data_IF_731498625337
#
_entry.id   IF_731498625337
#
_cell.length_a   1.000
_cell.length_b   1.000
_cell.length_c   1.000
_cell.angle_alpha   90.00
_cell.angle_beta   90.00
_cell.angle_gamma   90.00
#
_symmetry.space_group_name_H-M   'P 1'
#
loop_
_entity.id
_entity.type
_entity.pdbx_description
1 polymer ?
#
# COMPACT_ATOMS: atom_id res chain seq x y z
N UNK A 1 57.54 15.13 -30.07
CA UNK A 1 57.23 15.26 -29.07
C UNK A 1 56.70 16.27 -28.50
N UNK A 2 54.97 16.29 -28.26
CA UNK A 2 54.11 17.28 -28.34
C UNK A 2 53.73 17.46 -27.19
N UNK A 3 53.63 18.92 -26.23
CA UNK A 3 53.42 18.83 -24.78
C UNK A 3 51.99 19.30 -24.67
N UNK A 4 50.87 18.66 -25.47
CA UNK A 4 49.92 18.75 -25.71
C UNK A 4 48.68 17.80 -24.76
N UNK A 5 49.48 17.32 -23.95
CA UNK A 5 49.23 16.44 -22.85
C UNK A 5 48.34 16.74 -21.27
N UNK A 6 48.83 18.08 -21.05
CA UNK A 6 48.39 18.22 -19.65
C UNK A 6 47.45 19.24 -19.20
N UNK A 7 46.15 19.56 -19.80
CA UNK A 7 45.32 19.75 -19.02
C UNK A 7 43.53 20.20 -19.38
N UNK A 8 43.34 19.06 -18.89
CA UNK A 8 41.99 18.75 -18.86
C UNK A 8 41.26 18.15 -17.65
N UNK A 9 41.67 18.19 -16.47
CA UNK A 9 40.96 16.93 -15.42
C UNK A 9 40.38 18.52 -14.64
N UNK A 10 40.45 19.25 -15.17
CA UNK A 10 39.02 19.78 -14.01
C UNK A 10 37.92 18.81 -13.67
N UNK A 11 38.30 18.34 -12.43
CA UNK A 11 36.98 17.72 -11.69
C UNK A 11 36.36 18.98 -11.12
N UNK A 12 34.67 18.71 -11.83
CA UNK A 12 33.72 19.14 -11.28
C UNK A 12 33.44 18.34 -10.16
N UNK A 13 34.17 18.85 -9.05
CA UNK A 13 33.04 18.33 -7.63
C UNK A 13 31.74 19.01 -7.66
N UNK A 14 31.00 18.91 -8.02
CA UNK A 14 29.69 18.99 -7.69
C UNK A 14 29.53 18.51 -6.35
N UNK A 15 29.12 19.66 -5.42
CA UNK A 15 28.88 19.28 -3.89
C UNK A 15 27.64 18.45 -3.96
N UNK A 16 27.40 17.07 -3.53
CA UNK A 16 26.35 16.53 -3.25
C UNK A 16 26.01 17.15 -2.23
N UNK A 17 25.43 17.88 -2.09
CA UNK A 17 24.72 18.75 -0.81
C UNK A 17 23.23 17.51 -1.03
N UNK A 18 23.30 16.55 -0.17
CA UNK A 18 22.24 15.42 0.37
C UNK A 18 21.70 16.65 1.22
N UNK A 19 20.93 16.88 0.31
CA UNK A 19 19.67 17.65 1.02
C UNK A 19 18.97 16.70 1.33
N UNK A 20 18.95 16.05 2.65
CA UNK A 20 18.07 14.93 3.23
C UNK A 20 16.84 15.30 3.04
N UNK A 21 15.96 15.18 2.38
CA UNK A 21 14.22 15.47 2.11
C UNK A 21 13.93 15.32 3.11
N UNK A 22 13.79 16.52 4.47
CA UNK A 22 13.22 16.64 5.34
C UNK A 22 11.70 15.90 5.35
N UNK A 23 11.22 15.09 5.35
CA UNK A 23 10.32 13.92 5.23
C UNK A 23 9.42 14.52 6.14
N UNK A 24 8.50 15.90 6.30
CA UNK A 24 7.40 16.31 7.51
C UNK A 24 7.21 15.02 7.80
N UNK A 25 7.37 14.82 9.34
CA UNK A 25 6.98 13.30 9.63
C UNK A 25 5.33 13.62 9.98
N UNK A 26 4.66 12.11 9.18
CA UNK A 26 3.35 12.31 9.20
C UNK A 26 2.43 12.79 10.18
N UNK A 27 1.57 13.53 10.63
CA UNK A 27 0.75 13.66 12.07
C UNK A 27 0.73 12.53 12.40
N UNK A 28 0.86 12.23 14.03
CA UNK A 28 0.18 11.32 14.60
C UNK A 28 -1.17 10.86 14.64
N UNK A 29 -1.68 9.93 14.47
CA UNK A 29 -3.09 9.84 14.40
C UNK A 29 -3.52 8.73 15.52
N UNK A 30 -4.62 8.86 16.04
CA UNK A 30 -5.02 7.74 17.16
C UNK A 30 -6.73 7.38 16.69
N UNK A 31 -6.84 6.32 16.23
CA UNK A 31 -7.82 5.45 16.55
C UNK A 31 -8.46 5.07 17.71
N UNK A 32 -9.95 5.66 17.43
CA UNK A 32 -10.25 5.59 19.05
C UNK A 32 -12.26 4.66 18.56
N UNK A 33 -13.40 4.27 19.23
CA UNK A 33 -14.42 4.12 18.62
C UNK A 33 -14.48 2.72 17.76
N UNK A 34 -13.64 2.07 17.87
CA UNK A 34 -14.19 0.10 17.44
C UNK A 34 -14.86 -0.48 19.37
N UNK A 35 -15.48 -1.38 18.38
CA UNK A 35 -16.08 -2.35 19.17
C UNK A 35 -15.11 -3.46 19.67
N UNK A 36 -14.20 -3.93 18.91
CA UNK A 36 -13.07 -4.49 19.46
C UNK A 36 -11.79 -3.81 18.51
N UNK A 37 -10.57 -4.20 18.57
CA UNK A 37 -9.33 -3.80 18.05
C UNK A 37 -8.64 -5.02 18.78
N UNK A 38 -8.69 -6.14 18.22
CA UNK A 38 -8.02 -7.29 18.11
C UNK A 38 -6.35 -6.67 18.09
N UNK A 39 -5.74 -7.53 18.52
CA UNK A 39 -4.49 -7.29 18.84
C UNK A 39 -3.16 -7.76 18.27
N UNK A 40 -3.90 -9.61 17.83
CA UNK A 40 -2.97 -10.81 17.77
C UNK A 40 -1.93 -10.75 19.14
N UNK A 41 -2.04 -10.42 20.34
CA UNK A 41 -0.86 -10.41 21.43
C UNK A 41 -1.68 -11.39 22.13
N UNK A 42 -1.32 -12.89 22.64
CA UNK A 42 -2.15 -13.80 23.76
C UNK A 42 -2.10 -12.93 24.76
N UNK A 43 -1.72 -11.80 25.11
CA UNK A 43 -1.39 -11.48 26.80
C UNK A 43 -2.15 -10.23 26.76
N UNK A 44 -2.64 -9.61 25.89
CA UNK A 44 -3.20 -8.56 25.60
C UNK A 44 -4.08 -8.62 23.97
N UNK A 45 -5.13 -9.42 23.84
CA UNK A 45 -5.95 -9.62 22.79
C UNK A 45 -6.96 -9.11 22.33
N UNK A 46 -7.38 -7.93 22.84
CA UNK A 46 -7.85 -6.51 22.42
C UNK A 46 -7.14 -5.54 23.00
N UNK A 47 -7.94 -4.29 22.36
CA UNK A 47 -7.50 -2.52 22.92
C UNK A 47 -8.80 -1.76 22.63
N UNK A 48 -8.43 -0.88 22.93
CA UNK A 48 -9.87 0.16 22.85
C UNK A 48 -9.93 1.39 21.94
N UNK A 49 -8.61 1.56 21.92
CA UNK A 49 -7.48 2.58 21.13
C UNK A 49 -5.91 2.13 20.58
N UNK A 50 -5.55 2.93 19.42
CA UNK A 50 -3.97 3.45 19.22
C UNK A 50 -3.74 4.24 18.85
N UNK A 51 -2.18 4.80 18.63
CA UNK A 51 -2.04 5.76 17.97
C UNK A 51 -0.93 5.10 16.90
N UNK A 52 -0.46 5.92 16.10
CA UNK A 52 -0.08 5.58 14.82
C UNK A 52 0.63 6.33 14.24
N UNK A 53 2.53 6.87 13.50
CA UNK A 53 2.72 7.15 12.91
C UNK A 53 3.54 6.75 11.78
N UNK A 54 3.57 7.05 10.46
CA UNK A 54 4.84 6.55 9.57
C UNK A 54 4.30 4.92 9.05
N UNK A 55 3.62 4.67 9.53
CA UNK A 55 2.93 3.17 9.37
C UNK A 55 3.37 2.20 10.23
N UNK A 56 3.52 2.95 11.93
CA UNK A 56 4.15 2.08 13.26
C UNK A 56 3.32 2.37 14.00
N UNK A 57 2.96 1.66 15.09
CA UNK A 57 2.21 1.47 15.98
C UNK A 57 2.97 2.36 17.33
N UNK A 58 2.50 3.21 17.81
CA UNK A 58 3.34 4.03 18.77
C UNK A 58 2.95 3.80 20.02
N UNK A 59 1.61 3.44 20.31
CA UNK A 59 0.77 2.78 21.32
C UNK A 59 -0.28 2.26 21.15
N UNK A 60 -0.79 1.38 21.62
CA UNK A 60 -2.09 0.54 21.75
C UNK A 60 -2.47 0.06 23.43
N UNK A 61 -3.85 0.49 23.45
CA UNK A 61 -4.62 0.25 25.38
C UNK A 61 -5.65 0.57 25.06
N UNK A 62 -6.09 1.49 26.41
CA UNK A 62 -7.46 2.04 26.57
C UNK A 62 -7.17 3.43 26.06
N UNK A 63 -8.36 3.87 25.31
CA UNK A 63 -8.77 4.90 24.77
C UNK A 63 -8.04 6.16 25.56
N UNK A 64 -8.16 6.53 26.54
CA UNK A 64 -8.13 7.36 27.69
C UNK A 64 -6.48 7.51 27.87
N UNK A 65 -6.01 6.44 28.08
CA UNK A 65 -4.52 6.55 27.64
C UNK A 65 -3.64 7.07 26.29
N UNK A 66 -4.23 6.88 25.37
CA UNK A 66 -3.57 6.82 24.05
C UNK A 66 -4.53 8.22 23.95
N UNK A 67 -5.48 8.77 24.32
CA UNK A 67 -5.75 9.79 24.08
C UNK A 67 -4.91 11.15 24.97
N UNK A 68 -4.49 10.82 25.85
CA UNK A 68 -4.07 11.46 27.09
C UNK A 68 -2.70 11.84 27.00
N UNK A 69 -2.08 10.61 25.93
CA UNK A 69 -0.39 10.72 25.41
C UNK A 69 -0.64 11.37 24.37
N UNK A 70 -1.56 11.65 23.46
CA UNK A 70 -1.29 12.34 22.14
C UNK A 70 -2.36 13.19 22.07
N UNK A 71 -2.29 14.21 22.88
CA UNK A 71 -3.49 15.21 22.74
C UNK A 71 -3.78 15.57 21.17
N UNK A 72 -2.88 16.58 20.72
CA UNK A 72 -2.88 16.90 19.06
C UNK A 72 -2.96 16.18 18.40
N UNK A 73 -2.71 14.60 18.41
CA UNK A 73 -2.95 13.98 17.24
C UNK A 73 -3.95 13.81 16.71
N UNK A 74 -4.06 13.80 15.08
CA UNK A 74 -5.22 13.91 14.47
C UNK A 74 -6.49 12.12 14.88
N UNK A 75 -7.40 12.57 15.06
CA UNK A 75 -8.24 11.80 15.73
C UNK A 75 -9.28 10.94 14.42
N UNK A 76 -9.06 9.30 14.61
CA UNK A 76 -10.08 9.13 13.64
C UNK A 76 -10.55 7.95 14.48
N UNK A 77 -12.21 7.55 13.89
CA UNK A 77 -13.11 7.03 14.82
C UNK A 77 -13.10 5.61 13.65
N UNK A 78 -13.62 4.13 14.77
CA UNK A 78 -13.84 3.18 13.74
C UNK A 78 -15.67 3.17 13.97
N UNK A 79 -16.10 4.12 14.61
CA UNK A 79 -18.00 4.27 14.22
C UNK A 79 -18.21 2.37 14.57
N UNK A 80 -17.94 1.83 16.03
CA UNK A 80 -18.44 0.50 16.36
C UNK A 80 -17.85 -0.29 15.34
N UNK A 81 -16.81 -0.24 14.43
CA UNK A 81 -16.49 -1.55 13.54
C UNK A 81 -15.55 -2.26 14.37
N UNK A 82 -14.90 -3.54 14.06
CA UNK A 82 -14.19 -4.02 14.20
C UNK A 82 -12.52 -3.89 13.59
N UNK A 83 -11.38 -3.86 14.76
CA UNK A 83 -10.69 -3.59 13.94
C UNK A 83 -9.43 -4.91 14.05
N UNK A 84 -9.05 -5.36 13.04
CA UNK A 84 -7.93 -6.23 12.97
C UNK A 84 -6.52 -6.21 12.25
N UNK A 85 -5.50 -6.87 13.13
CA UNK A 85 -4.52 -6.96 11.78
C UNK A 85 -4.93 -6.87 10.36
N UNK A 86 -4.02 -6.37 9.65
CA UNK A 86 -3.92 -6.38 7.95
C UNK A 86 -3.67 -8.31 7.83
N UNK A 87 -4.32 -8.60 6.59
CA UNK A 87 -3.62 -10.12 6.91
C UNK A 87 -2.34 -9.99 5.63
N UNK A 88 -1.76 -11.12 6.17
CA UNK A 88 -0.36 -11.35 5.66
C UNK A 88 -0.66 -12.67 4.74
N UNK A 89 -0.46 -12.32 3.67
CA UNK A 89 -0.49 -14.01 2.43
C UNK A 89 1.08 -14.28 2.46
N UNK A 90 1.90 -15.37 3.40
CA UNK A 90 3.22 -15.95 3.17
C UNK A 90 3.45 -16.20 1.97
N UNK A 91 2.46 -16.58 0.90
CA UNK A 91 2.99 -17.41 -0.15
C UNK A 91 2.20 -16.98 -1.27
N UNK A 92 2.25 -15.92 -2.54
CA UNK A 92 1.37 -15.93 -3.51
C UNK A 92 1.97 -15.50 -4.31
N UNK A 93 1.39 -16.10 -5.69
CA UNK A 93 1.84 -15.71 -7.02
C UNK A 93 1.72 -14.67 -7.72
N UNK A 94 2.17 -13.34 -7.16
CA UNK A 94 1.38 -12.14 -7.10
C UNK A 94 0.97 -11.34 -8.87
N UNK A 95 2.12 -12.21 -9.86
CA UNK A 95 2.52 -11.90 -11.08
C UNK A 95 1.39 -12.58 -11.79
N UNK A 96 1.15 -13.99 -11.56
CA UNK A 96 0.05 -14.74 -12.02
C UNK A 96 -1.05 -14.25 -11.91
N UNK A 97 -1.40 -14.35 -10.45
CA UNK A 97 -2.74 -13.36 -10.08
C UNK A 97 -2.82 -12.08 -11.25
N UNK A 98 -1.92 -11.14 -11.08
CA UNK A 98 -1.75 -9.73 -11.92
C UNK A 98 -2.29 -10.06 -13.00
N UNK A 99 -1.95 -11.12 -13.74
CA UNK A 99 -1.95 -11.46 -15.32
C UNK A 99 -3.29 -12.34 -15.41
N UNK A 100 -3.33 -12.87 -14.49
CA UNK A 100 -5.12 -13.62 -14.91
C UNK A 100 -6.34 -12.16 -14.26
N UNK A 101 -6.13 -11.03 -13.58
CA UNK A 101 -7.04 -10.16 -13.90
C UNK A 101 -7.05 -9.64 -14.55
N UNK A 102 -5.99 -9.62 -15.82
CA UNK A 102 -5.58 -8.70 -16.90
C UNK A 102 -6.53 -9.80 -18.01
N UNK A 103 -6.94 -10.90 -17.76
CA UNK A 103 -7.55 -11.41 -19.09
C UNK A 103 -9.04 -11.72 -18.63
N UNK A 104 -9.72 -12.14 -20.01
CA UNK A 104 -11.10 -12.63 -20.02
C UNK A 104 -11.69 -13.96 -19.05
N UNK A 105 -12.43 -13.68 -18.32
CA UNK A 105 -12.74 -14.65 -17.27
C UNK A 105 -14.19 -15.62 -18.40
N UNK A 106 -13.07 -16.70 -18.45
CA UNK A 106 -13.75 -17.79 -19.23
C UNK A 106 -14.70 -18.80 -18.60
N UNK A 107 -14.58 -18.58 -17.16
CA UNK A 107 -14.80 -20.02 -15.97
C UNK A 107 -16.47 -19.45 -15.95
N UNK A 108 -16.85 -20.61 -16.26
CA UNK A 108 -18.31 -21.32 -16.33
C UNK A 108 -19.16 -20.95 -17.31
N UNK A 109 -18.47 -20.74 -18.92
CA UNK A 109 -18.93 -20.78 -20.16
C UNK A 109 -19.73 -22.05 -20.15
N UNK A 110 -20.97 -22.10 -20.91
CA UNK A 110 -21.75 -22.81 -21.22
C UNK A 110 -21.41 -23.79 -22.55
N UNK A 111 -21.37 -22.60 -23.55
CA UNK A 111 -21.10 -22.73 -25.08
C UNK A 111 -20.39 -22.28 -25.53
N UNK A 112 -19.70 -22.55 -26.73
CA UNK A 112 -18.93 -21.64 -27.22
C UNK A 112 -19.44 -19.83 -28.05
N UNK A 113 -20.89 -20.13 -28.00
CA UNK A 113 -21.07 -18.78 -27.76
C UNK A 113 -21.11 -18.21 -27.10
N UNK A 114 -20.86 -18.70 -25.99
CA UNK A 114 -21.01 -17.66 -24.48
C UNK A 114 -19.49 -17.20 -24.38
N UNK A 115 -18.42 -17.89 -24.86
CA UNK A 115 -17.28 -17.81 -24.77
C UNK A 115 -16.99 -16.53 -25.74
N UNK A 116 -17.01 -16.82 -26.97
CA UNK A 116 -17.07 -15.90 -28.26
C UNK A 116 -17.83 -14.42 -27.26
N UNK A 117 -19.08 -14.68 -26.79
CA UNK A 117 -19.48 -13.32 -26.23
C UNK A 117 -18.80 -12.67 -25.18
N UNK A 118 -18.36 -13.29 -24.33
CA UNK A 118 -17.09 -13.02 -23.53
C UNK A 118 -16.35 -12.02 -23.56
N UNK A 119 -15.65 -12.88 -24.92
CA UNK A 119 -14.16 -11.87 -25.40
C UNK A 119 -14.52 -10.75 -25.81
N UNK A 120 -15.79 -10.60 -26.87
CA UNK A 120 -15.83 -9.72 -27.08
C UNK A 120 -16.83 -8.69 -26.46
N UNK A 121 -17.58 -8.75 -25.29
CA UNK A 121 -17.43 -7.81 -24.09
C UNK A 121 -16.17 -7.67 -23.21
N UNK A 122 -15.40 -8.10 -23.34
CA UNK A 122 -14.05 -7.87 -22.39
C UNK A 122 -12.87 -7.01 -23.27
N UNK A 123 -13.10 -7.28 -24.84
CA UNK A 123 -12.69 -5.96 -25.76
C UNK A 123 -13.14 -5.07 -25.99
N UNK A 124 -14.58 -5.00 -25.69
CA UNK A 124 -15.33 -3.40 -26.29
C UNK A 124 -14.63 -2.86 -24.67
N UNK A 125 -15.05 -3.48 -23.60
CA UNK A 125 -14.72 -2.75 -21.95
C UNK A 125 -13.49 -2.31 -21.56
N UNK A 126 -12.65 -2.92 -22.93
CA UNK A 126 -10.99 -2.83 -22.62
C UNK A 126 -10.30 -1.29 -23.86
N UNK A 127 -11.43 -1.32 -24.57
CA UNK A 127 -11.42 -0.33 -25.64
C UNK A 127 -9.94 -0.83 -26.40
N UNK A 128 -9.73 -2.05 -26.39
CA UNK A 128 -8.74 -2.59 -27.44
C UNK A 128 -8.55 -2.34 -28.73
N UNK A 129 -7.19 -2.23 -29.67
CA UNK A 129 -7.29 -1.69 -30.92
C UNK A 129 -7.60 -2.80 -32.02
N UNK A 130 -8.66 -2.69 -32.78
CA UNK A 130 -8.51 -3.69 -33.61
C UNK A 130 -7.02 -5.15 -34.08
N UNK A 131 -7.39 -5.81 -34.17
CA UNK A 131 -6.06 -7.19 -34.08
C UNK A 131 -5.48 -7.51 -32.88
N UNK A 132 -6.07 -6.74 -31.72
CA UNK A 132 -5.63 -7.30 -30.75
C UNK A 132 -5.21 -8.46 -29.81
N UNK A 133 -4.68 -9.32 -29.09
CA UNK A 133 -4.93 -10.48 -28.68
C UNK A 133 -5.28 -10.72 -27.81
N UNK A 134 -6.58 -11.32 -27.90
CA UNK A 134 -7.24 -11.87 -26.52
C UNK A 134 -7.06 -12.96 -26.37
#
# INVERSE_FOLDING_TARGET
>A
MNPLLLAALLALAVPLSATAQQQDAAPVAVLTGAEAIYTADPDRPTAEAFAMQNGRLLMVGSAERVRAAYPDARRLDAEGRTVVPGFIDAHAHLMGLGESLLQADLVGTDSPQDIVQRLQSFAEERDLPEGAWL
#
